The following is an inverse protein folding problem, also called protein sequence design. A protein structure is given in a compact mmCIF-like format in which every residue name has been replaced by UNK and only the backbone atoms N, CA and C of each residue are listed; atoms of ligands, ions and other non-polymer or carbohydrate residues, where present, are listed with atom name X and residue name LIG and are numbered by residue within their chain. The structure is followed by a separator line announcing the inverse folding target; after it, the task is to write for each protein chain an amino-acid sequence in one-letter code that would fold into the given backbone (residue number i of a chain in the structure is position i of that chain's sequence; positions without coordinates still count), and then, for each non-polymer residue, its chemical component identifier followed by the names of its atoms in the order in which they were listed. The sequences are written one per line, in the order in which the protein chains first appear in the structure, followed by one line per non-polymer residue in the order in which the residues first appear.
data_IF_789974149424
#
_entry.id   IF_789974149424
#
_cell.length_a   1.000
_cell.length_b   1.000
_cell.length_c   1.000
_cell.angle_alpha   90.00
_cell.angle_beta   90.00
_cell.angle_gamma   90.00
#
_symmetry.space_group_name_H-M   'P 1'
#
loop_
_entity.id
_entity.type
_entity.pdbx_description
1 polymer ?
#
# COMPACT_ATOMS: atom_id res chain seq x y z
N UNK A 1 17.00 7.80 17.57
CA UNK A 1 16.63 9.50 16.64
C UNK A 1 16.40 10.52 17.68
N UNK A 2 17.36 11.49 17.64
CA UNK A 2 16.89 12.79 18.76
C UNK A 2 15.71 13.59 18.32
N UNK A 3 14.70 14.08 19.24
CA UNK A 3 13.26 14.62 18.42
C UNK A 3 13.76 15.67 17.39
N UNK A 4 14.48 16.61 17.95
CA UNK A 4 14.98 17.24 16.39
C UNK A 4 15.26 17.32 15.31
N UNK A 5 16.14 15.62 15.29
CA UNK A 5 16.10 15.05 13.62
C UNK A 5 14.23 14.82 13.14
N UNK A 6 13.75 14.04 14.20
CA UNK A 6 12.29 13.53 13.31
C UNK A 6 11.65 15.34 13.22
N UNK A 7 11.93 15.75 14.08
CA UNK A 7 11.29 17.61 13.76
C UNK A 7 12.08 18.52 12.18
N UNK A 8 13.05 18.12 11.82
CA UNK A 8 12.88 18.63 10.83
C UNK A 8 13.04 17.54 9.48
N UNK A 9 13.19 16.50 9.66
CA UNK A 9 12.31 15.38 8.68
C UNK A 9 10.31 15.56 7.98
N UNK A 10 9.84 16.12 9.46
CA UNK A 10 8.65 16.63 9.28
C UNK A 10 8.47 18.03 8.07
N UNK A 11 9.35 19.01 8.85
CA UNK A 11 9.65 19.99 7.94
C UNK A 11 9.67 20.15 6.85
N UNK A 12 11.10 19.20 6.59
CA UNK A 12 11.52 18.73 4.91
C UNK A 12 9.92 18.45 4.35
N UNK A 13 9.27 17.36 4.37
CA UNK A 13 8.30 16.61 4.14
C UNK A 13 7.11 17.81 4.10
N UNK A 14 7.15 18.71 4.90
CA UNK A 14 5.68 19.76 4.38
C UNK A 14 6.42 20.43 3.21
N UNK A 15 7.27 20.93 2.98
CA UNK A 15 7.75 21.73 1.93
C UNK A 15 7.55 21.10 0.81
N UNK A 16 8.07 19.73 0.63
CA UNK A 16 8.04 18.39 -0.20
C UNK A 16 6.74 18.67 -0.36
N UNK A 17 5.68 18.20 0.32
CA UNK A 17 4.33 17.84 0.20
C UNK A 17 3.47 19.27 -0.58
N UNK A 18 4.03 20.63 -0.37
CA UNK A 18 3.27 21.54 -0.79
C UNK A 18 3.71 21.35 -2.26
N UNK A 19 4.84 21.31 -2.56
CA UNK A 19 5.40 21.04 -4.17
C UNK A 19 4.42 19.98 -4.69
N UNK A 20 4.51 18.91 -4.25
CA UNK A 20 3.79 17.69 -5.09
C UNK A 20 2.60 18.59 -5.46
N UNK A 21 1.70 18.83 -4.27
CA UNK A 21 0.14 19.55 -4.56
C UNK A 21 0.19 20.30 -5.57
N UNK A 22 0.91 21.43 -5.84
CA UNK A 22 0.63 21.79 -7.16
C UNK A 22 1.75 21.33 -8.42
N UNK A 23 2.12 20.32 -8.02
CA UNK A 23 2.33 19.46 -9.73
C UNK A 23 1.54 19.31 -10.54
N UNK A 24 2.14 19.48 -11.59
CA UNK A 24 1.48 19.40 -12.81
C UNK A 24 1.31 18.00 -13.84
N UNK A 25 2.44 17.45 -13.02
CA UNK A 25 3.02 15.90 -13.54
C UNK A 25 1.62 14.55 -13.50
N UNK A 26 1.19 14.01 -14.66
CA UNK A 26 0.39 13.26 -14.51
C UNK A 26 1.03 11.83 -14.52
N UNK A 27 0.92 10.79 -14.24
CA UNK A 27 1.57 9.52 -14.55
C UNK A 27 0.57 8.34 -15.08
N UNK A 28 0.45 7.99 -15.63
CA UNK A 28 -0.70 6.75 -16.21
C UNK A 28 -0.44 5.90 -15.04
N UNK A 29 -1.40 5.54 -14.68
CA UNK A 29 -1.27 4.10 -13.67
C UNK A 29 -2.19 3.23 -13.77
N UNK A 30 -2.06 1.74 -13.58
CA UNK A 30 -2.90 1.13 -13.78
C UNK A 30 -2.67 -0.57 -12.35
N UNK A 31 -4.02 -1.08 -12.29
CA UNK A 31 -4.44 -1.89 -10.81
C UNK A 31 -2.51 -2.89 -11.53
N UNK A 32 -1.95 -3.41 -10.52
CA UNK A 32 -1.00 -3.97 -10.49
C UNK A 32 0.58 -3.64 -10.23
N UNK A 33 0.47 -2.30 -10.86
CA UNK A 33 1.72 -1.59 -11.01
C UNK A 33 2.23 -1.47 -9.74
N UNK A 34 3.26 -1.47 -9.36
CA UNK A 34 4.91 -1.03 -8.70
C UNK A 34 5.45 0.30 -9.14
N UNK A 35 4.64 1.42 -7.82
CA UNK A 35 4.89 2.37 -7.81
C UNK A 35 5.91 3.11 -6.65
N UNK A 36 6.94 4.20 -6.98
CA UNK A 36 7.59 4.73 -6.01
C UNK A 36 6.72 6.12 -5.46
N UNK A 37 6.35 6.48 -4.60
CA UNK A 37 5.48 7.35 -4.28
C UNK A 37 6.27 8.12 -3.22
N UNK A 38 6.13 9.55 -3.22
CA UNK A 38 6.59 10.38 -1.89
C UNK A 38 5.73 10.18 -1.02
N UNK A 39 5.77 9.29 -0.37
CA UNK A 39 5.18 8.37 1.23
C UNK A 39 5.07 9.70 2.36
N UNK A 40 6.04 10.33 2.19
CA UNK A 40 6.36 11.07 3.52
C UNK A 40 6.79 10.63 5.19
N UNK A 41 6.55 11.63 5.54
CA UNK A 41 6.81 11.51 7.18
C UNK A 41 5.43 11.27 8.35
N UNK A 42 5.05 10.00 8.27
CA UNK A 42 3.76 10.02 8.97
C UNK A 42 4.37 9.86 10.55
N UNK A 43 2.36 9.29 11.01
CA UNK A 43 2.40 9.37 12.37
C UNK A 43 2.85 7.79 13.16
N UNK A 44 3.58 7.56 13.97
CA UNK A 44 3.44 6.50 14.39
C UNK A 44 3.88 5.36 13.80
N UNK A 45 2.86 4.32 13.85
CA UNK A 45 3.41 2.93 13.30
C UNK A 45 2.26 3.13 11.96
N UNK A 46 2.43 4.27 11.13
CA UNK A 46 2.07 4.84 9.58
C UNK A 46 3.20 4.16 8.71
N UNK A 47 3.52 4.12 7.57
CA UNK A 47 4.63 3.52 7.19
C UNK A 47 5.25 5.03 6.61
N UNK A 48 6.14 5.26 6.64
CA UNK A 48 7.25 6.27 6.17
C UNK A 48 8.02 6.57 4.80
N UNK A 49 8.30 7.15 3.99
CA UNK A 49 9.16 7.16 3.11
C UNK A 49 10.41 7.39 3.27
N UNK A 50 11.50 7.05 2.55
CA UNK A 50 12.89 6.98 2.78
C UNK A 50 13.79 7.80 2.13
N UNK A 51 14.57 8.59 2.38
CA UNK A 51 15.76 9.76 1.80
C UNK A 51 15.14 10.81 1.28
N UNK A 52 15.71 11.54 0.76
CA UNK A 52 15.38 12.81 0.46
C UNK A 52 13.73 13.28 -0.02
N UNK A 53 13.59 12.82 -0.72
CA UNK A 53 12.30 12.80 -1.13
C UNK A 53 11.34 12.02 -0.80
N UNK A 54 11.34 11.14 0.35
CA UNK A 54 10.50 10.34 1.27
C UNK A 54 10.18 9.42 0.14
N UNK A 55 10.54 8.15 -0.34
CA UNK A 55 9.96 7.35 -1.50
C UNK A 55 9.49 6.16 -0.52
N UNK A 56 8.54 5.39 -0.88
CA UNK A 56 8.07 3.95 -0.51
C UNK A 56 7.69 3.66 -1.94
N UNK A 57 7.78 2.21 -1.86
CA UNK A 57 7.23 1.31 -3.03
C UNK A 57 5.36 0.92 -2.57
N UNK A 58 4.90 1.20 -3.43
CA UNK A 58 3.24 0.79 -3.63
C UNK A 58 2.73 0.01 -4.57
N UNK A 59 2.12 -0.83 -4.11
CA UNK A 59 1.06 -1.96 -5.29
C UNK A 59 -0.03 -1.41 -5.59
N UNK A 60 -0.46 -1.32 -6.82
CA UNK A 60 -1.62 -0.57 -7.10
C UNK A 60 -2.53 -1.21 -6.83
N UNK A 61 -3.75 -1.44 -6.12
CA UNK A 61 -4.76 -2.35 -5.60
C UNK A 61 -5.72 -2.05 -6.62
N UNK A 62 -6.38 -0.90 -6.39
CA UNK A 62 -7.52 -0.19 -7.38
C UNK A 62 -7.71 1.39 -7.76
N UNK A 63 -7.70 1.47 -9.08
CA UNK A 63 -7.51 2.48 -9.30
C UNK A 63 -8.88 3.20 -9.51
N UNK A 64 -9.28 4.00 -9.07
CA UNK A 64 -10.59 4.76 -9.08
C UNK A 64 -10.79 5.79 -10.20
N UNK A 65 -9.91 6.74 -10.67
CA UNK A 65 -9.81 7.49 -11.96
C UNK A 65 -8.33 7.83 -12.10
N UNK A 66 -8.34 8.57 -13.12
CA UNK A 66 -6.77 9.14 -13.31
C UNK A 66 -5.60 9.48 -12.26
N UNK A 67 -7.16 10.21 -11.05
CA UNK A 67 -6.32 11.05 -9.75
C UNK A 67 -6.01 10.26 -8.88
N UNK A 68 -6.83 9.13 -8.50
CA UNK A 68 -6.99 8.40 -7.38
C UNK A 68 -6.88 7.06 -7.43
N UNK A 69 -5.98 6.21 -6.61
CA UNK A 69 -5.65 4.64 -6.44
C UNK A 69 -5.99 4.32 -5.13
N UNK A 70 -6.25 2.99 -4.75
CA UNK A 70 -5.80 2.15 -3.51
C UNK A 70 -4.80 1.83 -3.64
N UNK A 71 -3.88 2.00 -3.00
CA UNK A 71 -2.27 1.14 -2.74
C UNK A 71 -1.97 0.85 -1.92
N UNK A 72 -1.01 -0.43 -1.80
CA UNK A 72 -0.58 -1.24 -0.36
C UNK A 72 1.06 -0.92 -0.24
N UNK A 73 1.26 -0.34 0.88
CA UNK A 73 2.58 0.17 1.53
C UNK A 73 3.54 -1.61 1.23
N UNK A 74 4.82 -1.20 -0.14
CA UNK A 74 5.59 -2.34 0.53
C UNK A 74 6.58 -2.34 1.02
N UNK A 75 7.22 -3.48 1.51
CA UNK A 75 8.86 -3.13 2.35
C UNK A 75 9.65 -4.28 1.70
N UNK A 76 11.17 -4.09 2.02
CA UNK A 76 11.92 -5.13 1.74
C UNK A 76 12.77 -6.06 2.76
N UNK A 77 11.82 -5.09 4.16
CA UNK A 77 11.99 -6.48 5.57
C UNK A 77 11.13 -7.50 5.24
N UNK A 78 11.80 -8.73 5.68
CA UNK A 78 11.12 -9.93 5.73
C UNK A 78 10.46 -9.92 7.52
N UNK A 79 9.00 -10.16 6.90
CA UNK A 79 8.55 -10.49 8.47
C UNK A 79 7.47 -11.45 8.00
N UNK A 80 7.21 -12.90 8.81
CA UNK A 80 6.70 -13.64 8.81
C UNK A 80 5.28 -13.14 9.77
N UNK A 81 4.01 -12.63 9.60
CA UNK A 81 3.06 -12.45 10.16
C UNK A 81 1.84 -12.61 8.89
N UNK A 82 0.42 -12.52 9.68
CA UNK A 82 -0.93 -13.07 8.65
C UNK A 82 -0.84 -11.69 7.71
N UNK A 83 -0.58 -10.08 8.15
CA UNK A 83 -0.46 -9.36 7.55
C UNK A 83 0.71 -8.65 6.59
N UNK A 84 1.58 -10.18 6.51
CA UNK A 84 2.76 -9.73 5.13
C UNK A 84 2.61 -10.76 4.08
N UNK A 85 2.25 -10.21 2.68
CA UNK A 85 2.46 -11.43 1.51
C UNK A 85 3.51 -10.66 0.90
N UNK A 86 4.73 -12.22 0.79
CA UNK A 86 5.84 -11.93 0.23
C UNK A 86 5.40 -12.50 -1.35
N UNK A 87 5.94 -11.21 -2.17
CA UNK A 87 6.09 -11.57 -3.60
C UNK A 87 7.46 -11.10 -4.58
N UNK A 88 7.89 -11.69 -5.63
CA UNK A 88 8.60 -11.20 -6.54
C UNK A 88 8.20 -10.17 -7.82
N UNK A 89 8.90 -9.54 -8.33
CA UNK A 89 8.91 -8.67 -9.50
C UNK A 89 10.00 -8.47 -10.24
N UNK A 90 9.92 -8.43 -11.69
CA UNK A 90 11.00 -7.87 -12.39
C UNK A 90 11.03 -6.36 -12.50
N UNK A 91 12.26 -5.53 -11.93
CA UNK A 91 12.31 -4.23 -12.24
C UNK A 91 12.78 -3.93 -13.88
N UNK A 92 12.45 -2.61 -14.10
CA UNK A 92 12.70 -2.12 -15.81
C UNK A 92 14.22 -2.62 -16.11
N UNK A 93 15.02 -3.03 -14.89
CA UNK A 93 16.60 -3.17 -15.26
C UNK A 93 16.86 -5.05 -15.55
N UNK A 94 15.43 -5.93 -15.80
CA UNK A 94 15.20 -7.44 -15.60
C UNK A 94 15.49 -7.87 -14.28
N UNK A 95 16.01 -6.87 -13.06
CA UNK A 95 16.22 -7.77 -11.82
C UNK A 95 15.43 -8.23 -11.35
N UNK A 96 15.49 -8.82 -10.37
CA UNK A 96 14.24 -9.97 -9.62
C UNK A 96 14.18 -8.81 -8.22
N UNK A 97 13.23 -8.71 -8.07
CA UNK A 97 13.19 -7.60 -6.68
C UNK A 97 11.97 -8.78 -5.29
N UNK A 98 12.73 -9.03 -4.52
CA UNK A 98 11.60 -9.60 -3.49
C UNK A 98 11.20 -8.42 -2.76
N UNK A 99 9.73 -8.14 -2.66
CA UNK A 99 9.22 -7.32 -1.76
C UNK A 99 7.79 -8.02 -0.90
N UNK A 100 7.74 -7.44 0.73
CA UNK A 100 6.32 -8.05 1.10
C UNK A 100 5.29 -6.92 0.91
N UNK A 101 4.33 -6.91 0.78
CA UNK A 101 3.39 -5.76 0.87
C UNK A 101 2.36 -5.98 2.52
N UNK A 102 2.48 -4.79 2.56
CA UNK A 102 2.22 -5.07 4.46
C UNK A 102 0.66 -4.36 4.26
N UNK A 103 -0.19 -5.74 4.52
CA UNK A 103 -1.47 -5.95 4.13
C UNK A 103 -2.68 -4.74 4.85
N UNK A 104 -2.16 -4.46 5.65
CA UNK A 104 -2.51 -3.44 7.43
C UNK A 104 -2.64 -2.00 6.82
N UNK A 105 -1.40 -2.06 5.81
CA UNK A 105 -1.04 -0.66 5.07
C UNK A 105 -1.57 -0.28 4.09
N UNK A 106 -3.09 0.08 3.78
CA UNK A 106 -3.93 0.10 2.97
C UNK A 106 -4.18 2.09 2.74
N UNK A 107 -3.71 2.55 1.65
CA UNK A 107 -4.42 3.91 1.77
C UNK A 107 -4.46 4.39 0.18
N UNK A 108 -5.79 5.62 0.18
CA UNK A 108 -5.66 6.55 -0.96
C UNK A 108 -4.74 6.92 -0.69
N UNK A 109 -4.44 7.13 -2.49
CA UNK A 109 -3.32 7.98 -3.09
C UNK A 109 -3.48 8.76 -3.99
N UNK A 110 -3.29 9.65 -3.78
CA UNK A 110 -3.52 10.85 -5.57
C UNK A 110 -1.99 11.03 -6.25
N UNK A 111 -2.70 10.42 -7.69
CA UNK A 111 -1.49 10.29 -8.49
C UNK A 111 -0.15 11.23 -8.82
N UNK A 112 -0.78 12.32 -7.97
CA UNK A 112 0.54 13.53 -8.02
C UNK A 112 1.90 13.10 -6.75
N UNK A 113 1.56 12.18 -6.01
CA UNK A 113 2.75 11.40 -5.26
C UNK A 113 3.53 10.43 -6.10
N UNK A 114 2.70 10.18 -7.13
CA UNK A 114 3.69 9.50 -7.77
C UNK A 114 5.25 9.76 -8.43
N UNK A 115 6.21 9.01 -8.25
CA UNK A 115 7.54 9.32 -8.48
C UNK A 115 8.17 8.96 -9.84
N UNK A 116 7.73 7.89 -10.10
CA UNK A 116 7.89 6.70 -11.27
C UNK A 116 6.73 5.26 -11.24
N UNK A 117 7.50 4.14 -12.22
CA UNK A 117 7.20 3.11 -11.79
C UNK A 117 7.83 2.03 -11.83
N UNK A 118 8.25 1.28 -10.87
CA UNK A 118 9.03 0.23 -10.56
C UNK A 118 8.85 -0.96 -11.49
N UNK A 119 7.90 -1.32 -11.24
CA UNK A 119 7.25 -3.12 -11.99
C UNK A 119 6.01 -3.11 -12.18
N UNK A 120 5.84 -3.97 -11.98
CA UNK A 120 3.86 -5.08 -11.65
C UNK A 120 4.56 -6.13 -11.16
N UNK A 121 3.83 -6.42 -10.67
CA UNK A 121 3.15 -7.71 -9.96
C UNK A 121 2.43 -8.57 -10.54
N UNK A 122 2.91 -10.17 -10.78
CA UNK A 122 1.96 -10.85 -11.62
C UNK A 122 0.83 -11.13 -11.18
N UNK A 123 -0.06 -11.68 -12.38
CA UNK A 123 -1.56 -11.68 -11.85
C UNK A 123 -1.99 -12.81 -11.18
N UNK A 124 -1.30 -13.92 -10.65
CA UNK A 124 -1.28 -14.83 -9.74
C UNK A 124 -0.98 -14.78 -8.16
N UNK A 125 -0.12 -13.71 -8.52
CA UNK A 125 0.54 -13.32 -6.91
C UNK A 125 -0.21 -12.37 -6.65
N UNK A 126 -1.10 -11.03 -7.64
CA UNK A 126 -1.94 -10.54 -7.18
C UNK A 126 -3.60 -10.85 -6.71
N UNK A 127 -4.07 -11.88 -7.67
CA UNK A 127 -4.67 -12.34 -6.89
C UNK A 127 -4.56 -13.02 -5.60
N UNK A 128 -3.78 -13.78 -5.42
CA UNK A 128 -3.38 -14.67 -4.02
C UNK A 128 -3.10 -12.99 -2.68
N UNK A 129 -2.61 -11.96 -3.24
CA UNK A 129 -2.62 -11.18 -2.18
C UNK A 129 -3.93 -10.45 -1.83
N UNK A 130 -5.04 -9.81 -2.75
CA UNK A 130 -6.10 -9.69 -3.09
C UNK A 130 -7.09 -10.74 -1.45
N UNK A 131 -7.00 -12.33 -2.04
CA UNK A 131 -7.54 -12.95 -1.49
C UNK A 131 -7.48 -13.04 0.35
N UNK A 132 -5.66 -12.83 0.59
CA UNK A 132 -5.33 -12.66 1.74
C UNK A 132 -5.65 -11.42 2.34
N UNK A 133 -5.79 -10.50 1.73
CA UNK A 133 -5.88 -8.74 1.87
C UNK A 133 -7.76 -8.92 2.66
N UNK A 134 -8.22 -9.24 1.87
CA UNK A 134 -9.69 -9.67 2.55
C UNK A 134 -9.89 -10.42 3.45
N UNK A 135 -9.38 -11.37 3.66
CA UNK A 135 -9.39 -12.38 4.76
C UNK A 135 -8.70 -11.72 6.12
N UNK A 136 -7.82 -10.63 6.07
CA UNK A 136 -7.12 -10.22 7.42
C UNK A 136 -7.66 -8.79 7.39
N UNK A 137 -8.52 -8.49 6.55
CA UNK A 137 -9.24 -6.68 6.97
C UNK A 137 -10.63 -7.11 7.22
N UNK A 138 -11.14 -8.24 6.85
CA UNK A 138 -12.76 -8.63 7.42
C UNK A 138 -12.48 -8.37 9.34
N UNK A 139 -13.62 -7.27 9.31
CA UNK A 139 -13.66 -7.24 10.65
C UNK A 139 -14.17 -8.43 11.76
N UNK A 140 -14.29 -8.50 12.91
CA UNK A 140 -14.29 -9.53 13.36
C UNK A 140 -15.92 -9.64 13.98
N UNK A 141 -16.53 -8.57 13.56
CA UNK A 141 -18.31 -8.74 13.97
C UNK A 141 -18.25 -9.58 12.57
N UNK A 142 -18.20 -9.41 11.59
CA UNK A 142 -18.77 -9.93 10.24
C UNK A 142 -18.12 -11.13 10.52
N UNK A 143 -17.87 -11.77 11.02
CA UNK A 143 -16.49 -13.40 11.03
C UNK A 143 -17.33 -13.78 12.35
N UNK A 144 -18.32 -13.31 13.54
CA UNK A 144 -19.07 -14.04 14.45
C UNK A 144 -20.62 -14.09 13.77
N UNK A 145 -20.85 -13.82 12.82
CA UNK A 145 -22.61 -13.41 12.37
C UNK A 145 -22.82 -15.13 11.75
N UNK A 146 -21.54 -16.08 11.40
CA UNK A 146 -21.66 -17.24 10.64
C UNK A 146 -22.32 -18.35 12.07
N UNK A 147 -22.64 -17.69 12.75
CA UNK A 147 -22.94 -19.21 13.68
C UNK A 147 -24.48 -18.45 14.35
N UNK A 148 -25.45 -17.48 13.53
CA UNK A 148 -26.52 -17.71 13.44
C UNK A 148 -27.36 -18.76 12.64
N UNK A 149 -27.73 -19.83 13.96
CA UNK A 149 -28.53 -21.12 13.44
C UNK A 149 -29.79 -20.69 12.76
N UNK A 150 -29.64 -21.22 11.40
CA UNK A 150 -31.14 -21.45 10.49
C UNK A 150 -32.21 -21.97 11.79
N UNK A 151 -32.89 -21.15 11.85
CA UNK A 151 -34.35 -21.17 12.57
C UNK A 151 -35.04 -22.83 11.81
N UNK A 152 -35.15 -23.60 13.17
CA UNK A 152 -35.44 -25.10 12.81
C UNK A 152 -36.91 -24.61 12.57
N UNK A 153 -37.57 -25.39 11.03
CA UNK A 153 -38.79 -25.14 10.98
C UNK A 153 -39.38 -26.36 11.42
N UNK A 154 -40.33 -25.95 12.46
CA UNK A 154 -41.34 -26.98 13.30
C UNK A 154 -42.60 -27.40 12.13
N UNK A 155 -42.18 -28.51 11.94
CA UNK A 155 -43.66 -29.20 11.12
C UNK A 155 -44.67 -29.13 11.66
N UNK A 156 -45.91 -28.46 11.36
CA UNK A 156 -47.01 -29.15 11.81
C UNK A 156 -47.68 -29.60 10.57
#
# INVERSE_FOLDING_TARGET
MLLETVIELFEKWNILKQKSNFSKKIIGIKERDILFLKMGQNIGYEQDGKGEEFLRPVVVLKKFNKNMFLGIALTTQKKENVYHFEFQYKNKSDRVITNSAILSQVKMYDTKRVKYKAGMINIEDFKTMYKVFVKVTKPDVVTSSQNEEEPRRDSI
#
